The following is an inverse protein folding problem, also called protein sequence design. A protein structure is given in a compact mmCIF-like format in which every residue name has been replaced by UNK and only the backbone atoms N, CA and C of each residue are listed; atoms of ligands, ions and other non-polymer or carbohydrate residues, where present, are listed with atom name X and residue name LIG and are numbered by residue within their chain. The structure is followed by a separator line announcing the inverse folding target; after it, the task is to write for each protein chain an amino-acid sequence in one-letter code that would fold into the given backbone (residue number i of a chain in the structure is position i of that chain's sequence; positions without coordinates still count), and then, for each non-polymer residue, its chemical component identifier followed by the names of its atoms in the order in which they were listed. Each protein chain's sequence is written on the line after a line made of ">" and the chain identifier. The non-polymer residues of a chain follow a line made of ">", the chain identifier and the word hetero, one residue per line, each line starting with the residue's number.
data_IF_221938064294
#
_entry.id   IF_221938064294
#
_cell.length_a   1.000
_cell.length_b   1.000
_cell.length_c   1.000
_cell.angle_alpha   90.00
_cell.angle_beta   90.00
_cell.angle_gamma   90.00
#
_symmetry.space_group_name_H-M   'P 1'
#
loop_
_entity.id
_entity.type
_entity.pdbx_description
1 polymer ?
#
# COMPACT_ATOMS: atom_id res chain seq x y z
N UNK A 1 -11.46 4.06 -23.56
CA UNK A 1 -10.22 5.01 -24.16
C UNK A 1 -8.67 3.88 -22.69
N UNK A 2 -8.14 2.96 -22.96
CA UNK A 2 -6.81 2.30 -22.07
C UNK A 2 -6.56 3.07 -21.35
N UNK A 3 -6.61 3.49 -20.19
CA UNK A 3 -6.23 4.35 -19.23
C UNK A 3 -4.70 4.09 -19.34
N UNK A 4 -3.60 4.84 -20.17
CA UNK A 4 -1.80 4.72 -19.95
C UNK A 4 -1.57 4.42 -18.35
N UNK A 5 -1.25 3.39 -17.94
CA UNK A 5 -0.75 3.00 -16.66
C UNK A 5 -1.00 4.18 -15.62
N UNK A 6 -1.85 4.43 -14.95
CA UNK A 6 -1.32 5.20 -14.08
C UNK A 6 -0.84 4.58 -12.74
N UNK A 7 0.78 5.11 -12.89
CA UNK A 7 1.57 4.53 -11.97
C UNK A 7 1.35 5.08 -10.34
N UNK A 8 1.63 4.60 -9.36
CA UNK A 8 1.71 5.67 -8.26
C UNK A 8 3.10 5.25 -7.32
N UNK A 9 3.38 5.70 -6.64
CA UNK A 9 4.45 5.47 -5.25
C UNK A 9 3.42 5.26 -4.18
N UNK A 10 4.15 4.11 -3.68
CA UNK A 10 3.41 3.56 -2.37
C UNK A 10 3.88 3.86 -1.18
N UNK A 11 4.05 4.42 0.25
CA UNK A 11 4.59 4.12 1.39
C UNK A 11 3.81 3.47 2.36
N UNK A 12 4.39 2.35 2.84
CA UNK A 12 3.94 1.12 3.22
C UNK A 12 4.38 0.98 5.19
N UNK A 13 3.47 1.12 6.15
CA UNK A 13 3.51 1.51 7.15
C UNK A 13 3.51 -0.25 7.93
N UNK A 14 4.57 -0.33 8.77
CA UNK A 14 4.00 -1.48 9.51
C UNK A 14 3.74 -1.11 10.97
N UNK A 15 2.99 -2.40 11.90
CA UNK A 15 3.52 -2.21 13.40
C UNK A 15 4.65 -2.44 14.03
N UNK A 16 5.11 -1.93 14.96
CA UNK A 16 6.03 -1.15 15.69
C UNK A 16 6.65 -2.63 16.33
N UNK A 17 5.85 -3.71 16.41
CA UNK A 17 6.16 -5.13 16.61
C UNK A 17 6.75 -5.91 16.05
N UNK A 18 6.68 -5.49 14.86
CA UNK A 18 7.39 -5.77 13.86
C UNK A 18 9.05 -5.90 13.54
N UNK A 19 9.16 -4.38 14.35
CA UNK A 19 10.52 -3.58 13.72
C UNK A 19 10.71 -3.27 12.22
N UNK A 20 9.86 -3.40 11.61
CA UNK A 20 10.47 -2.87 10.44
C UNK A 20 9.89 -1.37 9.49
N UNK A 21 10.91 -0.74 9.37
CA UNK A 21 10.61 0.85 9.42
C UNK A 21 9.72 0.67 8.16
N UNK A 22 9.08 1.85 7.58
CA UNK A 22 8.37 2.32 6.84
C UNK A 22 8.90 2.28 4.94
N UNK A 23 8.45 1.29 4.47
CA UNK A 23 9.04 0.74 2.64
C UNK A 23 8.44 1.84 1.60
N UNK A 24 9.30 2.39 0.96
CA UNK A 24 8.57 2.94 -0.23
C UNK A 24 8.86 2.23 -1.40
N UNK A 25 7.66 1.79 -1.86
CA UNK A 25 7.79 1.52 -3.40
C UNK A 25 7.34 2.23 -4.56
N UNK A 26 7.61 1.53 -5.55
CA UNK A 26 7.44 3.16 -7.08
C UNK A 26 6.83 2.04 -7.84
N UNK A 27 6.69 2.65 -9.05
CA UNK A 27 6.01 2.03 -10.18
C UNK A 27 4.86 1.69 -10.30
N UNK A 28 3.81 1.34 -8.81
CA UNK A 28 2.80 0.69 -8.62
C UNK A 28 1.63 0.84 -9.62
N UNK A 29 1.55 -0.10 -10.71
CA UNK A 29 0.37 0.59 -11.68
C UNK A 29 -1.14 -0.37 -11.19
N UNK A 30 -1.15 -1.01 -10.27
CA UNK A 30 -2.28 -1.79 -9.42
C UNK A 30 -2.49 -1.63 -8.10
N UNK A 31 -3.05 -0.88 -7.52
CA UNK A 31 -3.32 -1.08 -6.11
C UNK A 31 -4.21 -2.30 -5.47
N UNK A 32 -5.25 -2.51 -6.21
CA UNK A 32 -5.63 -3.47 -5.38
C UNK A 32 -4.62 -4.94 -5.54
N UNK A 33 -3.83 -4.89 -6.39
CA UNK A 33 -2.75 -6.40 -6.31
C UNK A 33 -2.02 -5.62 -5.02
N UNK A 34 -1.38 -4.58 -4.85
CA UNK A 34 -0.31 -4.04 -4.49
C UNK A 34 -1.18 -3.95 -2.88
N UNK A 35 -2.02 -3.64 -2.35
CA UNK A 35 -2.63 -4.05 -1.19
C UNK A 35 -2.65 -5.44 -1.10
N UNK A 36 -2.95 -6.38 -1.71
CA UNK A 36 -2.59 -7.72 -1.14
C UNK A 36 -1.32 -8.20 -0.96
N UNK A 37 -0.29 -7.45 -1.35
CA UNK A 37 1.10 -7.63 -1.11
C UNK A 37 1.30 -6.67 0.16
N UNK A 38 0.54 -6.05 0.46
CA UNK A 38 0.79 -5.11 1.93
C UNK A 38 0.24 -5.99 2.91
N UNK A 39 -1.08 -6.78 3.03
CA UNK A 39 -1.35 -7.53 3.69
C UNK A 39 -0.14 -8.73 4.00
N UNK A 40 0.03 -9.18 3.06
CA UNK A 40 1.04 -10.49 2.88
C UNK A 40 2.54 -9.49 3.92
N UNK A 41 2.72 -8.87 3.94
CA UNK A 41 3.81 -8.00 4.53
C UNK A 41 3.73 -7.30 5.60
N UNK A 42 2.37 -7.93 6.00
CA UNK A 42 1.79 -7.46 7.76
C UNK A 42 1.66 -5.97 7.58
N UNK A 43 1.76 -5.16 6.85
CA UNK A 43 1.19 -3.44 6.89
C UNK A 43 0.07 -3.48 7.71
N UNK A 44 0.27 -2.24 8.57
CA UNK A 44 -0.95 -1.84 9.19
C UNK A 44 -2.19 -0.82 8.17
N UNK A 45 -1.49 -0.19 7.25
CA UNK A 45 -1.27 0.63 6.03
C UNK A 45 -0.58 0.88 4.98
N UNK A 46 -0.83 1.77 3.59
CA UNK A 46 -0.31 2.43 2.94
C UNK A 46 -0.90 3.87 2.36
N UNK A 47 0.16 4.92 2.41
CA UNK A 47 -0.37 6.15 1.96
C UNK A 47 0.01 5.90 0.35
N UNK A 48 -0.87 5.90 -0.51
CA UNK A 48 -0.84 6.33 -2.12
C UNK A 48 -0.93 7.87 -2.74
N UNK A 49 0.17 7.89 -3.76
CA UNK A 49 0.81 8.76 -4.24
C UNK A 49 0.71 8.25 -5.89
N UNK A 50 0.59 9.92 -6.14
CA UNK A 50 0.77 10.04 -7.80
C UNK A 50 1.85 9.80 -8.46
N UNK A 51 2.84 9.12 -9.35
CA UNK A 51 4.22 9.45 -9.10
C UNK A 51 4.42 10.92 -10.43
N UNK A 52 3.34 11.08 -10.84
CA UNK A 52 3.59 12.53 -12.17
C UNK A 52 3.31 13.23 -11.00
N UNK A 53 2.47 13.68 -10.32
CA UNK A 53 2.43 15.20 -9.29
C UNK A 53 2.72 14.92 -8.07
N UNK A 54 3.38 13.36 -7.50
CA UNK A 54 3.97 13.35 -6.14
C UNK A 54 2.45 13.99 -5.39
N UNK A 55 1.50 13.76 -5.53
CA UNK A 55 0.38 14.41 -4.61
C UNK A 55 -0.26 13.10 -3.93
N UNK A 56 -0.40 13.44 -2.87
CA UNK A 56 -1.61 12.48 -2.32
C UNK A 56 -2.46 12.04 -2.68
N UNK A 57 -2.85 10.80 -2.87
CA UNK A 57 -4.03 9.96 -3.61
C UNK A 57 -5.03 9.87 -2.56
N UNK A 58 -4.65 8.42 -1.25
CA UNK A 58 -5.07 7.95 -0.74
C UNK A 58 -4.30 7.64 0.82
N UNK A 59 -5.15 6.93 1.71
CA UNK A 59 -4.61 6.03 2.63
C UNK A 59 -5.23 4.62 2.41
N UNK A 60 -4.80 3.52 2.25
CA UNK A 60 -5.36 2.30 2.47
C UNK A 60 -4.93 1.24 3.20
N UNK A 61 -5.91 1.06 4.45
CA UNK A 61 -5.62 0.00 5.69
C UNK A 61 -6.00 -0.87 5.08
N UNK A 62 -5.06 -2.06 5.03
CA UNK A 62 -4.83 -2.97 5.25
C UNK A 62 -5.39 -3.94 6.64
N UNK A 63 -6.75 -4.96 5.53
CA UNK A 63 -7.73 -5.65 6.68
C UNK A 63 -6.71 -6.53 7.66
N UNK A 64 -5.75 -6.64 7.97
CA UNK A 64 -5.40 -8.08 8.89
C UNK A 64 -5.94 -8.12 10.32
N UNK A 65 -6.77 -7.41 10.75
CA UNK A 65 -7.67 -8.13 11.84
C UNK A 65 -9.08 -7.96 11.61
N UNK A 66 -9.37 -9.31 10.39
CA UNK A 66 -10.54 -9.91 10.50
C UNK A 66 -10.41 -11.58 10.34
N UNK A 67 -9.60 -12.35 11.09
CA UNK A 67 -9.61 -13.43 10.40
C UNK A 67 -8.66 -14.78 10.81
N UNK A 68 -8.92 -14.31 12.55
CA UNK A 68 -8.73 -15.67 13.36
C UNK A 68 -9.17 -15.23 14.31
N UNK A 69 -10.99 -15.60 14.22
CA UNK A 69 -11.40 -16.26 15.09
C UNK A 69 -11.83 -17.71 15.02
N UNK A 70 -11.64 -18.64 15.53
CA UNK A 70 -12.37 -20.09 15.66
C UNK A 70 -13.34 -20.82 15.32
#
# INVERSE_FOLDING_TARGET
>A
MSNRNKLFTCIVFFPDELARRPRKYRNINNISRFERFAEKEEALYFNVYSKKTNEFIQRVYTNKKAGQAG
#
